data_IF_470103505689
#
_entry.id   IF_470103505689
#
_cell.length_a   1.000
_cell.length_b   1.000
_cell.length_c   1.000
_cell.angle_alpha   90.00
_cell.angle_beta   90.00
_cell.angle_gamma   90.00
#
_symmetry.space_group_name_H-M   'P 1'
#
loop_
_entity.id
_entity.type
_entity.pdbx_description
1 polymer ?
#
# COMPACT_ATOMS: atom_id res chain seq x y z
N UNK A 1 -33.89 -36.20 -23.54
CA UNK A 1 -33.61 -34.88 -23.07
C UNK A 1 -32.81 -34.74 -21.79
N UNK A 2 -31.50 -34.52 -22.18
CA UNK A 2 -30.64 -35.28 -20.34
C UNK A 2 -30.06 -33.08 -20.38
N UNK A 3 -30.63 -32.72 -19.19
CA UNK A 3 -30.36 -31.63 -18.79
C UNK A 3 -29.01 -30.99 -18.46
N UNK A 4 -28.54 -30.40 -19.47
CA UNK A 4 -27.46 -29.96 -18.91
C UNK A 4 -27.21 -28.89 -17.56
N UNK A 5 -26.77 -29.12 -16.74
CA UNK A 5 -26.60 -28.40 -15.55
C UNK A 5 -25.29 -27.59 -15.78
N UNK A 6 -25.57 -26.30 -15.81
CA UNK A 6 -25.13 -25.39 -16.21
C UNK A 6 -24.16 -24.74 -14.93
N UNK A 7 -23.04 -25.21 -14.17
CA UNK A 7 -22.23 -25.00 -13.25
C UNK A 7 -22.26 -23.47 -13.22
N UNK A 8 -22.93 -23.34 -12.18
CA UNK A 8 -22.72 -21.64 -11.68
C UNK A 8 -21.57 -21.50 -12.35
N UNK A 9 -21.05 -20.22 -12.71
CA UNK A 9 -19.62 -19.67 -12.95
C UNK A 9 -18.91 -19.07 -11.80
N UNK A 10 -17.65 -20.01 -11.57
CA UNK A 10 -16.84 -20.07 -10.61
C UNK A 10 -15.98 -18.81 -10.13
N UNK A 11 -15.98 -18.01 -11.16
CA UNK A 11 -15.42 -17.05 -12.09
C UNK A 11 -15.76 -15.75 -10.60
N UNK A 12 -16.82 -14.85 -10.45
CA UNK A 12 -17.03 -14.21 -9.24
C UNK A 12 -16.25 -14.30 -7.82
N UNK A 13 -16.49 -15.60 -7.84
CA UNK A 13 -15.70 -16.06 -6.34
C UNK A 13 -14.16 -15.80 -6.09
N UNK A 14 -13.81 -16.43 -7.46
CA UNK A 14 -11.84 -16.04 -7.49
C UNK A 14 -12.23 -14.98 -7.51
N UNK A 15 -12.59 -13.45 -7.99
CA UNK A 15 -12.57 -12.59 -7.97
C UNK A 15 -12.56 -11.69 -6.43
N UNK A 16 -13.69 -11.99 -5.83
CA UNK A 16 -13.82 -11.55 -4.55
C UNK A 16 -12.74 -12.00 -3.51
N UNK A 17 -12.36 -13.24 -3.84
CA UNK A 17 -11.42 -14.13 -2.91
C UNK A 17 -9.67 -13.10 -3.01
N UNK A 18 -9.36 -12.85 -4.38
CA UNK A 18 -8.33 -12.11 -4.47
C UNK A 18 -8.14 -10.64 -3.89
N UNK A 19 -9.57 -10.03 -4.33
CA UNK A 19 -9.49 -8.86 -3.80
C UNK A 19 -9.58 -8.52 -2.42
N UNK A 20 -10.36 -9.26 -1.52
CA UNK A 20 -10.42 -9.65 -0.28
C UNK A 20 -8.86 -9.79 0.29
N UNK A 21 -8.43 -10.71 -0.43
CA UNK A 21 -6.68 -10.96 0.08
C UNK A 21 -5.99 -10.16 -0.03
N UNK A 22 -6.04 -9.26 -1.17
CA UNK A 22 -5.63 -8.16 -2.16
C UNK A 22 -5.35 -6.70 -0.73
N UNK A 23 -6.87 -6.31 -0.17
CA UNK A 23 -7.04 -5.55 0.68
C UNK A 23 -6.27 -5.79 1.99
N UNK A 24 -6.82 -7.07 2.81
CA UNK A 24 -5.92 -7.69 3.82
C UNK A 24 -4.61 -7.59 4.01
N UNK A 25 -3.87 -8.20 2.61
CA UNK A 25 -2.47 -7.75 2.47
C UNK A 25 -1.86 -6.15 2.56
N UNK A 26 -2.67 -5.53 1.76
CA UNK A 26 -2.16 -4.26 1.84
C UNK A 26 -2.84 -3.19 3.16
N UNK A 27 -4.12 -3.47 3.71
CA UNK A 27 -4.35 -2.90 4.56
C UNK A 27 -3.20 -2.88 6.22
N UNK A 28 -2.34 -3.79 6.12
CA UNK A 28 -1.55 -4.43 6.60
C UNK A 28 0.24 -4.08 6.28
N UNK A 29 0.53 -4.90 5.34
CA UNK A 29 1.77 -4.70 4.67
C UNK A 29 1.65 -3.45 3.74
N UNK A 30 0.67 -2.39 3.52
CA UNK A 30 1.16 -1.09 3.61
C UNK A 30 1.58 -0.25 4.17
N UNK A 31 1.28 0.01 5.62
CA UNK A 31 1.83 0.60 7.03
C UNK A 31 3.06 -0.24 7.23
N UNK A 32 3.05 -1.17 7.19
CA UNK A 32 4.54 -2.02 7.48
C UNK A 32 5.57 -1.63 6.59
N UNK A 33 5.34 -1.57 4.80
CA UNK A 33 6.36 -1.17 4.68
C UNK A 33 7.06 0.24 4.55
N UNK A 34 5.52 1.04 4.59
CA UNK A 34 5.73 2.74 5.31
C UNK A 34 6.43 2.89 6.30
N UNK A 35 6.36 1.91 7.29
CA UNK A 35 7.09 2.07 8.78
C UNK A 35 8.44 1.49 8.48
N UNK A 36 8.65 0.89 7.60
CA UNK A 36 10.13 0.41 7.24
C UNK A 36 11.45 1.20 6.10
N UNK A 37 10.19 1.72 5.42
CA UNK A 37 10.91 2.56 4.14
C UNK A 37 11.70 4.19 4.82
N UNK A 38 10.23 4.46 5.42
CA UNK A 38 10.76 5.89 5.73
C UNK A 38 11.74 6.09 6.86
N UNK A 39 11.76 5.02 7.92
CA UNK A 39 13.06 5.18 8.67
C UNK A 39 14.42 4.43 8.77
N UNK A 40 14.36 3.87 7.11
CA UNK A 40 15.27 3.77 6.46
C UNK A 40 16.08 4.39 5.68
N UNK A 41 15.10 5.09 5.35
CA UNK A 41 15.55 6.68 3.90
C UNK A 41 16.14 7.65 5.59
N UNK A 42 15.72 7.89 6.37
CA UNK A 42 15.73 8.89 7.51
C UNK A 42 17.35 8.28 8.17
N UNK A 43 17.88 7.14 8.37
CA UNK A 43 18.87 6.51 8.79
C UNK A 43 20.26 6.46 7.86
N UNK A 44 19.68 6.70 6.11
CA UNK A 44 20.44 6.46 5.88
C UNK A 44 21.26 8.46 5.21
N UNK A 45 20.16 9.21 5.37
CA UNK A 45 20.53 10.34 5.24
C UNK A 45 21.35 10.94 6.52
N UNK A 46 21.02 10.70 7.70
CA UNK A 46 21.43 11.30 9.07
C UNK A 46 23.14 10.51 9.17
N UNK A 47 23.14 9.73 9.04
CA UNK A 47 24.10 8.64 8.75
C UNK A 47 25.53 9.29 7.47
N UNK A 48 24.73 9.37 7.16
CA UNK A 48 25.71 10.19 5.42
C UNK A 48 26.13 11.77 5.46
N UNK A 49 25.32 12.33 6.73
CA UNK A 49 25.10 14.18 7.07
C UNK A 49 26.50 13.74 8.43
N UNK A 50 25.95 13.24 9.66
CA UNK A 50 26.18 13.19 10.54
C UNK A 50 27.10 12.02 11.24
N UNK A 51 27.66 11.14 10.17
CA UNK A 51 28.27 9.84 10.24
C UNK A 51 27.45 8.79 11.23
N UNK A 52 27.69 7.35 10.56
CA UNK A 52 26.80 6.53 11.41
C UNK A 52 27.14 6.41 12.98
N UNK A 53 25.96 6.27 13.80
CA UNK A 53 25.95 6.44 15.33
C UNK A 53 24.68 5.36 15.76
N UNK A 54 25.26 4.90 17.10
CA UNK A 54 24.11 4.33 17.55
C UNK A 54 22.70 5.03 18.06
N UNK A 55 22.85 6.20 18.39
CA UNK A 55 21.82 7.15 18.62
C UNK A 55 20.78 7.49 17.24
N UNK A 56 21.34 7.46 15.94
CA UNK A 56 20.60 7.63 14.93
C UNK A 56 20.19 6.45 14.32
N UNK A 57 20.65 5.18 15.11
CA UNK A 57 20.03 3.74 14.77
C UNK A 57 19.04 3.41 15.54
N UNK A 58 19.29 3.99 17.16
CA UNK A 58 18.14 3.84 17.96
C UNK A 58 16.78 4.99 17.48
N UNK A 59 16.45 5.80 17.09
CA UNK A 59 15.81 7.10 16.77
C UNK A 59 15.01 6.22 16.07
N UNK A 60 15.93 5.91 14.84
CA UNK A 60 15.56 5.06 13.57
C UNK A 60 14.30 4.25 13.67
N UNK A 61 14.80 3.54 14.68
CA UNK A 61 14.48 2.01 14.89
C UNK A 61 12.82 2.25 15.57
N UNK A 62 13.08 3.05 16.81
CA UNK A 62 12.03 3.89 17.54
C UNK A 62 10.79 4.57 16.81
N UNK A 63 11.33 4.81 15.82
CA UNK A 63 10.14 5.99 14.48
C UNK A 63 9.46 4.35 13.83
N UNK A 64 9.69 2.96 13.97
CA UNK A 64 9.36 2.20 13.01
C UNK A 64 7.71 1.93 13.88
N UNK A 65 7.70 1.64 15.01
CA UNK A 65 6.29 1.05 15.57
C UNK A 65 5.25 2.80 15.73
N UNK A 66 6.05 3.43 15.62
CA UNK A 66 5.21 4.64 16.09
C UNK A 66 4.49 5.05 14.60
N UNK A 67 5.52 5.11 13.50
CA UNK A 67 4.81 5.30 11.81
C UNK A 67 3.48 3.96 11.76
N UNK A 68 4.11 2.91 11.96
CA UNK A 68 3.29 1.96 11.94
C UNK A 68 1.42 2.13 12.90
N UNK A 69 1.73 2.10 14.07
CA UNK A 69 0.69 2.72 14.92
C UNK A 69 -0.32 3.99 14.28
N UNK A 70 0.56 5.07 14.22
CA UNK A 70 0.17 6.20 13.42
C UNK A 70 -0.44 5.97 12.24
N UNK A 71 -0.30 5.11 11.34
CA UNK A 71 -1.06 4.45 10.46
C UNK A 71 -2.27 4.40 10.31
N UNK A 72 -2.64 3.75 11.16
CA UNK A 72 -4.22 2.81 11.93
C UNK A 72 -4.74 3.87 12.32
N UNK A 73 -4.16 4.59 13.22
CA UNK A 73 -4.86 5.75 14.12
C UNK A 73 -5.02 6.64 12.77
N UNK A 74 -4.48 7.11 12.61
CA UNK A 74 -5.06 8.36 11.01
C UNK A 74 -5.91 7.86 10.16
N UNK A 75 -5.51 6.38 9.76
CA UNK A 75 -6.63 5.86 8.60
C UNK A 75 -5.91 6.14 7.21
N UNK A 76 -4.30 6.02 6.97
CA UNK A 76 -3.94 5.93 6.22
C UNK A 76 -3.62 4.52 5.62
N UNK A 77 -3.71 3.67 6.19
CA UNK A 77 -3.38 1.79 6.10
C UNK A 77 -5.11 1.84 4.89
N UNK A 78 -6.34 3.17 5.11
CA UNK A 78 -7.52 2.98 3.72
C UNK A 78 -7.34 3.07 2.39
N UNK A 79 -6.20 4.09 2.26
CA UNK A 79 -5.82 3.99 0.54
C UNK A 79 -5.23 2.95 0.37
N UNK A 80 -4.36 2.18 1.16
CA UNK A 80 -3.56 1.23 0.58
C UNK A 80 -4.22 -0.50 0.62
N UNK A 81 -5.53 -0.14 1.55
CA UNK A 81 -6.23 -1.26 1.52
C UNK A 81 -7.21 -0.93 -0.08
N UNK A 82 -7.58 0.03 -0.25
CA UNK A 82 -8.30 0.47 -1.33
C UNK A 82 -7.16 -0.54 -2.71
N UNK A 83 -6.32 0.27 -2.79
CA UNK A 83 -5.09 -0.08 -4.12
C UNK A 83 -5.14 -1.49 -4.34
N UNK A 84 -4.94 -2.12 -2.74
CA UNK A 84 -4.49 -3.60 -2.75
C UNK A 84 -6.70 -4.75 -2.98
N UNK A 85 -7.18 -4.02 -2.87
CA UNK A 85 -8.45 -4.39 -3.35
C UNK A 85 -8.33 -4.59 -5.04
N UNK A 86 -8.20 -3.48 -5.15
CA UNK A 86 -8.49 -3.48 -7.05
C UNK A 86 -6.92 -3.78 -7.41
N UNK A 87 -6.23 -3.91 -7.15
CA UNK A 87 -4.92 -4.91 -7.70
C UNK A 87 -5.20 -6.69 -7.58
N UNK A 88 -6.25 -6.96 -6.62
CA UNK A 88 -6.36 -7.86 -6.22
C UNK A 88 -7.65 -8.77 -7.03
N UNK A 89 -8.55 -7.77 -7.02
CA UNK A 89 -9.42 -7.54 -8.34
C UNK A 89 -9.40 -7.87 -10.00
N UNK A 90 -8.02 -7.38 -10.37
CA UNK A 90 -7.51 -7.17 -11.78
C UNK A 90 -6.45 -8.31 -11.74
N UNK A 91 -6.26 -8.74 -10.32
CA UNK A 91 -5.07 -10.20 -10.63
C UNK A 91 -3.92 -10.49 -11.58
N UNK A 92 -3.67 -11.38 -12.49
CA UNK A 92 -2.51 -11.73 -12.86
C UNK A 92 -2.91 -11.44 -14.16
N UNK A 93 -3.78 -10.60 -14.83
CA UNK A 93 -4.55 -10.83 -16.29
C UNK A 93 -3.33 -9.69 -17.06
N UNK A 94 -2.79 -8.98 -16.60
CA UNK A 94 -1.88 -7.91 -17.02
C UNK A 94 -0.45 -8.23 -16.58
N UNK A 95 0.86 -8.11 -17.34
CA UNK A 95 2.38 -8.24 -17.13
C UNK A 95 2.97 -7.34 -16.06
N UNK A 96 3.74 -8.22 -15.21
CA UNK A 96 4.15 -7.56 -13.75
C UNK A 96 4.61 -6.05 -14.35
N UNK A 97 5.28 -5.98 -15.10
CA UNK A 97 5.40 -4.05 -14.82
C UNK A 97 4.83 -3.49 -15.40
N UNK A 98 3.89 -3.58 -15.97
CA UNK A 98 2.19 -2.85 -16.44
C UNK A 98 1.63 -3.35 -15.03
N UNK A 99 1.38 -3.86 -14.27
CA UNK A 99 0.44 -4.31 -13.27
C UNK A 99 1.54 -3.90 -11.88
N UNK A 100 2.85 -3.34 -11.57
CA UNK A 100 3.48 -2.32 -10.81
C UNK A 100 3.33 -1.13 -11.19
N UNK A 101 3.12 -0.81 -12.72
CA UNK A 101 3.09 0.57 -12.80
C UNK A 101 1.54 0.89 -12.42
N UNK A 102 0.38 0.40 -13.04
CA UNK A 102 -1.02 0.70 -12.17
C UNK A 102 -1.53 0.87 -10.93
N UNK A 103 -0.44 0.04 -10.21
CA UNK A 103 -0.12 -0.61 -8.70
C UNK A 103 0.07 1.11 -8.15
N UNK A 104 1.21 1.83 -8.59
CA UNK A 104 1.55 2.90 -8.28
C UNK A 104 0.40 4.29 -8.42
N UNK A 105 0.23 3.98 -9.85
CA UNK A 105 -0.86 5.11 -9.90
C UNK A 105 -1.79 4.90 -9.03
N UNK A 106 -2.58 3.95 -9.05
CA UNK A 106 -4.22 3.56 -8.41
C UNK A 106 -3.60 3.91 -6.57
N UNK A 107 -2.33 3.64 -6.19
CA UNK A 107 -2.09 4.03 -5.12
C UNK A 107 -1.58 5.04 -4.74
N UNK A 108 -0.88 5.80 -5.39
CA UNK A 108 -0.68 7.79 -5.53
C UNK A 108 -2.18 8.13 -5.41
N UNK A 109 -3.12 7.60 -6.85
CA UNK A 109 -4.42 8.38 -6.63
C UNK A 109 -5.25 8.55 -5.41
N UNK A 110 -5.31 7.27 -5.16
CA UNK A 110 -6.44 6.87 -3.66
C UNK A 110 -5.73 7.61 -2.42
N UNK A 111 -4.20 7.64 -2.40
CA UNK A 111 -3.67 8.68 -1.28
C UNK A 111 -3.65 10.16 -1.59
N UNK A 112 -3.96 10.41 -2.63
CA UNK A 112 -4.09 12.05 -3.03
C UNK A 112 -5.48 12.22 -2.52
N UNK A 113 -6.13 11.49 -3.45
CA UNK A 113 -7.31 11.84 -3.41
C UNK A 113 -8.34 11.47 -1.52
N UNK A 114 -7.58 10.53 -0.75
CA UNK A 114 -7.95 10.59 0.71
C UNK A 114 -7.30 12.33 1.66
N UNK A 115 -5.95 12.32 1.21
CA UNK A 115 -5.30 13.58 1.40
C UNK A 115 -6.41 14.98 1.30
N UNK A 116 -6.65 15.28 -0.28
CA UNK A 116 -7.60 15.87 -0.47
C UNK A 116 -9.19 15.65 0.37
N UNK A 117 -9.54 14.96 0.59
CA UNK A 117 -11.17 14.36 1.64
C UNK A 117 -10.41 15.12 2.60
N UNK A 118 -9.10 14.54 3.54
CA UNK A 118 -9.07 14.85 4.50
C UNK A 118 -9.02 16.54 5.12
N UNK A 119 -8.55 16.91 4.20
CA UNK A 119 -8.19 18.24 4.16
C UNK A 119 -9.30 19.16 4.14
N UNK A 120 -10.40 19.05 2.80
CA UNK A 120 -11.73 18.99 2.99
C UNK A 120 -12.75 18.87 4.19
N UNK A 121 -12.75 17.90 4.97
CA UNK A 121 -12.90 17.96 5.86
C UNK A 121 -12.82 18.37 6.62
N UNK A 122 -11.32 18.72 7.33
CA UNK A 122 -10.54 19.17 8.18
C UNK A 122 -10.96 21.17 7.88
N UNK A 123 -11.63 21.70 6.73
CA UNK A 123 -11.61 22.83 6.29
C UNK A 123 -10.36 23.93 6.49
N UNK A 124 -8.91 22.81 6.46
CA UNK A 124 -7.67 23.21 6.51
C UNK A 124 -7.00 23.75 5.33
N UNK A 125 -6.78 24.87 5.33
CA UNK A 125 -6.09 25.55 4.20
C UNK A 125 -4.78 25.51 3.50
N UNK A 126 -4.33 24.25 4.19
CA UNK A 126 -3.00 23.54 3.67
C UNK A 126 -2.88 21.83 3.75
N UNK A 127 -2.66 21.11 2.61
CA UNK A 127 -1.91 20.17 2.73
C UNK A 127 -0.58 20.00 3.92
N UNK A 128 -0.64 19.23 4.78
CA UNK A 128 0.25 19.10 6.31
C UNK A 128 1.95 18.63 5.64
N UNK A 129 2.78 18.69 6.31
CA UNK A 129 4.09 18.12 5.57
C UNK A 129 4.46 16.41 5.91
N UNK A 130 2.99 16.16 6.94
CA UNK A 130 3.14 14.71 6.78
C UNK A 130 2.13 13.91 6.13
N UNK A 131 1.22 14.76 5.19
CA UNK A 131 0.60 13.89 4.11
C UNK A 131 1.49 14.03 2.51
N UNK A 132 2.72 14.84 2.66
CA UNK A 132 3.44 14.97 1.28
C UNK A 132 4.20 13.98 1.56
N UNK A 133 4.61 13.40 2.92
CA UNK A 133 5.82 12.35 3.17
C UNK A 133 4.82 11.31 3.31
N UNK A 134 3.53 10.83 3.73
CA UNK A 134 2.84 9.74 3.25
C UNK A 134 2.28 9.30 1.56
N UNK A 135 2.10 10.79 0.75
CA UNK A 135 1.83 10.72 -0.57
C UNK A 135 3.05 9.74 -1.29
N UNK A 136 4.81 10.51 -0.83
CA UNK A 136 5.65 9.79 -1.58
C UNK A 136 6.37 8.41 -0.93
N UNK A 137 5.43 8.00 0.15
CA UNK A 137 5.92 6.29 0.78
C UNK A 137 4.43 5.63 0.19
N UNK A 138 3.26 6.27 -0.15
CA UNK A 138 2.42 5.27 -0.93
C UNK A 138 2.96 5.15 -2.26
N UNK A 139 3.68 5.42 -2.95
CA UNK A 139 3.94 5.19 -4.25
C UNK A 139 5.29 4.31 -4.33
N UNK A 140 5.73 4.25 -2.90
CA UNK A 140 7.06 3.22 -2.97
C UNK A 140 5.89 1.82 -2.14
N UNK A 141 5.63 1.98 -1.45
CA UNK A 141 4.68 0.96 -0.81
C UNK A 141 3.57 0.01 -1.58
N UNK A 142 3.36 0.81 -2.61
CA UNK A 142 2.60 0.26 -3.60
C UNK A 142 2.94 -0.35 -4.44
N UNK A 143 4.23 0.40 -5.31
CA UNK A 143 4.88 -0.55 -6.30
C UNK A 143 5.51 -2.13 -5.35
N UNK A 144 6.20 -2.20 -4.29
CA UNK A 144 6.83 -2.70 -3.49
C UNK A 144 5.20 -3.88 -3.05
N UNK A 145 4.09 -3.46 -2.88
CA UNK A 145 3.41 -4.39 -2.57
C UNK A 145 2.53 -4.67 -3.43
N UNK A 146 2.73 -4.27 -4.84
CA UNK A 146 2.10 -4.77 -6.22
C UNK A 146 2.73 -5.22 -6.86
N UNK A 147 3.56 -5.76 -6.70
CA UNK A 147 5.28 -6.58 -6.85
C UNK A 147 5.19 -7.80 -6.44
N UNK A 148 5.00 -7.81 -5.44
CA UNK A 148 4.93 -8.67 -4.50
C UNK A 148 3.64 -9.76 -4.58
N UNK A 149 2.13 -9.08 -4.26
CA UNK A 149 0.97 -9.49 -5.16
C UNK A 149 1.09 -10.00 -6.20
N UNK A 150 1.85 -9.83 -7.28
CA UNK A 150 1.85 -10.03 -8.64
C UNK A 150 2.24 -11.60 -8.06
N UNK A 151 3.40 -11.70 -7.96
CA UNK A 151 4.04 -12.87 -7.51
C UNK A 151 3.48 -13.74 -6.69
N UNK A 152 2.44 -13.50 -5.64
CA UNK A 152 2.09 -14.20 -5.03
C UNK A 152 0.83 -14.76 -5.64
N UNK A 153 0.35 -14.25 -6.54
CA UNK A 153 -0.72 -14.51 -7.36
C UNK A 153 -0.69 -15.50 -8.26
N UNK A 154 0.57 -15.44 -9.01
CA UNK A 154 1.07 -16.44 -10.26
C UNK A 154 1.54 -17.13 -9.36
N UNK A 155 1.60 -17.87 -8.55
CA UNK A 155 2.07 -18.96 -7.76
C UNK A 155 0.86 -19.63 -7.92
N UNK A 156 -0.34 -18.94 -7.27
CA UNK A 156 -1.62 -19.93 -6.88
C UNK A 156 -2.35 -19.67 -7.95
N UNK A 157 -2.24 -19.85 -8.99
CA UNK A 157 -2.60 -19.72 -10.34
C UNK A 157 -2.05 -21.16 -11.24
#
# INVERSE_FOLDING_TARGET
MSATLESPSRKPLRASGRAVFGCLSFAVGGPLVAALVWPGVMLIAWSLIDGPSWDVLKTSASMVPLIFFASFLFGYFLPAMVTGGIMGALGTRIRRRWFVLLGVIVGAGTMVGYVLLQTWLIKADKVGDIDAIATLDAIVTSAVMSHWLHRRLERRR
#
